data_IF_813440613327
#
_entry.id   IF_813440613327
#
_cell.length_a   1.000
_cell.length_b   1.000
_cell.length_c   1.000
_cell.angle_alpha   90.00
_cell.angle_beta   90.00
_cell.angle_gamma   90.00
#
_symmetry.space_group_name_H-M   'P 1'
#
loop_
_entity.id
_entity.type
_entity.pdbx_description
1 polymer ?
#
# COMPACT_ATOMS: atom_id res chain seq x y z
N UNK A 1 13.48 -4.70 30.53
CA UNK A 1 12.18 -5.53 30.70
C UNK A 1 10.75 -4.76 29.48
N UNK A 2 10.49 -4.84 29.00
CA UNK A 2 8.94 -4.57 28.32
C UNK A 2 8.14 -5.52 29.08
N UNK A 3 6.73 -4.50 29.47
CA UNK A 3 6.06 -4.95 30.11
C UNK A 3 5.03 -5.63 29.01
N UNK A 4 4.84 -6.87 29.19
CA UNK A 4 3.74 -7.67 27.85
C UNK A 4 2.99 -7.05 27.95
N UNK A 5 2.42 -6.87 26.98
CA UNK A 5 0.96 -5.98 26.31
C UNK A 5 -0.03 -6.91 27.08
N UNK A 6 -0.60 -6.42 27.22
CA UNK A 6 -2.37 -6.45 27.60
C UNK A 6 -2.76 -7.10 26.04
N UNK A 7 -3.48 -8.51 26.36
CA UNK A 7 -4.49 -9.05 25.09
C UNK A 7 -4.81 -8.33 24.03
N UNK A 8 -5.82 -7.30 24.62
CA UNK A 8 -6.62 -6.20 23.76
C UNK A 8 -5.49 -5.71 23.01
N UNK A 9 -4.13 -4.97 23.51
CA UNK A 9 -2.75 -4.53 22.61
C UNK A 9 -2.55 -5.40 21.78
N UNK A 10 -2.11 -6.43 22.22
CA UNK A 10 -1.76 -7.63 21.20
C UNK A 10 -2.48 -7.85 19.57
N UNK A 11 -3.77 -8.26 20.16
CA UNK A 11 -4.94 -8.13 18.68
C UNK A 11 -4.73 -6.79 18.26
N UNK A 12 -4.91 -5.57 18.73
CA UNK A 12 -4.99 -4.26 18.18
C UNK A 12 -3.18 -4.30 17.36
N UNK A 13 -2.32 -4.81 17.35
CA UNK A 13 -0.87 -4.85 16.91
C UNK A 13 -1.25 -5.44 15.79
N UNK A 14 -1.70 -6.83 15.83
CA UNK A 14 -1.92 -7.84 15.09
C UNK A 14 -2.77 -7.12 13.67
N UNK A 15 -3.88 -6.81 13.97
CA UNK A 15 -4.54 -6.23 12.92
C UNK A 15 -4.09 -4.98 12.23
N UNK A 16 -3.18 -4.39 13.38
CA UNK A 16 -2.47 -3.04 12.36
C UNK A 16 -1.39 -3.67 11.47
N UNK A 17 -0.43 -4.49 12.07
CA UNK A 17 0.68 -5.18 11.05
C UNK A 17 0.14 -6.09 9.86
N UNK A 18 -1.09 -6.38 9.96
CA UNK A 18 -1.64 -6.92 8.56
C UNK A 18 -2.36 -5.95 7.82
N UNK A 19 -2.65 -5.21 8.33
CA UNK A 19 -3.70 -3.93 7.66
C UNK A 19 -2.01 -2.96 6.80
N UNK A 20 -1.27 -3.06 7.37
CA UNK A 20 -0.09 -2.11 7.31
C UNK A 20 0.38 -3.15 6.12
N UNK A 21 0.91 -4.01 5.95
CA UNK A 21 1.42 -5.31 5.38
C UNK A 21 0.73 -4.99 4.07
N UNK A 22 -0.79 -5.33 3.98
CA UNK A 22 -1.46 -5.25 3.00
C UNK A 22 -1.41 -3.70 2.32
N UNK A 23 -1.33 -2.71 2.96
CA UNK A 23 -1.24 -1.43 2.19
C UNK A 23 -0.02 -1.48 1.58
N UNK A 24 1.32 -1.81 2.04
CA UNK A 24 2.52 -1.63 1.14
C UNK A 24 2.61 -3.15 0.36
N UNK A 25 1.80 -4.23 0.09
CA UNK A 25 2.02 -5.56 -0.72
C UNK A 25 1.00 -4.37 -2.06
N UNK A 26 -0.41 -3.81 -1.57
CA UNK A 26 -0.90 -3.18 -2.78
C UNK A 26 0.07 -2.21 -3.57
N UNK A 27 0.67 -1.76 -3.14
CA UNK A 27 1.82 -0.48 -3.65
C UNK A 27 2.95 -1.36 -4.33
N UNK A 28 3.35 -2.12 -3.68
CA UNK A 28 4.53 -3.12 -4.07
C UNK A 28 4.27 -3.83 -5.58
N UNK A 29 3.08 -4.47 -5.54
CA UNK A 29 2.37 -4.58 -6.82
C UNK A 29 2.25 -3.97 -8.14
N UNK A 30 1.57 -2.70 -7.64
CA UNK A 30 1.44 -1.58 -8.45
C UNK A 30 2.82 -1.25 -9.04
N UNK A 31 3.78 -1.15 -8.84
CA UNK A 31 4.84 -1.34 -8.92
C UNK A 31 5.66 -1.84 -9.67
N UNK A 32 5.37 -3.16 -9.41
CA UNK A 32 6.31 -4.71 -10.47
C UNK A 32 5.55 -4.78 -11.58
N UNK A 33 4.04 -3.90 -11.89
CA UNK A 33 3.11 -3.71 -12.79
C UNK A 33 3.78 -2.45 -13.64
N UNK A 34 4.45 -1.66 -13.14
CA UNK A 34 4.55 -0.54 -13.76
C UNK A 34 3.53 0.39 -13.66
N UNK A 35 2.37 0.29 -13.34
CA UNK A 35 1.46 1.39 -12.83
C UNK A 35 2.28 2.51 -12.02
N UNK A 36 2.51 2.15 -10.87
CA UNK A 36 3.06 3.84 -9.88
C UNK A 36 4.33 3.00 -9.35
N UNK A 37 5.40 3.90 -9.63
CA UNK A 37 6.19 3.40 -9.02
C UNK A 37 6.84 4.59 -7.74
N UNK A 38 7.17 4.07 -6.58
CA UNK A 38 7.51 4.31 -5.28
C UNK A 38 8.61 5.95 -5.82
N UNK A 39 8.39 7.08 -5.10
CA UNK A 39 9.25 7.95 -5.61
C UNK A 39 10.72 7.95 -4.92
N UNK A 40 10.45 6.89 -3.52
CA UNK A 40 11.91 6.69 -3.10
C UNK A 40 12.88 5.87 -4.01
N UNK A 41 12.20 4.86 -5.09
CA UNK A 41 12.80 4.03 -5.28
C UNK A 41 12.85 4.46 -7.14
N UNK A 42 12.02 5.33 -7.29
CA UNK A 42 12.11 6.59 -8.33
C UNK A 42 13.81 7.37 -8.53
N UNK A 43 13.81 7.62 -7.31
CA UNK A 43 14.84 8.61 -7.20
C UNK A 43 16.14 7.68 -7.43
N UNK A 44 16.05 6.54 -6.15
CA UNK A 44 17.10 5.51 -6.69
C UNK A 44 17.51 5.27 -7.94
N UNK A 45 16.76 4.93 -8.41
CA UNK A 45 16.66 4.32 -10.28
C UNK A 45 17.61 5.39 -10.81
N UNK A 46 16.95 6.48 -10.65
CA UNK A 46 18.28 7.36 -11.35
C UNK A 46 19.39 7.91 -10.97
N UNK A 47 19.54 7.82 -9.55
CA UNK A 47 20.53 7.62 -8.39
C UNK A 47 21.49 6.57 -9.56
N UNK A 48 21.22 5.45 -9.07
CA UNK A 48 21.83 3.84 -9.71
C UNK A 48 22.64 4.28 -11.01
N UNK A 49 22.05 4.76 -12.27
CA UNK A 49 22.23 5.16 -13.71
C UNK A 49 22.84 5.99 -13.59
N UNK A 50 22.84 7.35 -12.84
CA UNK A 50 24.08 7.82 -12.93
C UNK A 50 25.47 7.43 -12.09
N UNK A 51 25.53 6.46 -11.16
CA UNK A 51 26.61 5.99 -10.54
C UNK A 51 27.54 5.32 -11.58
N UNK A 52 27.27 4.68 -12.40
CA UNK A 52 27.77 4.22 -14.24
C UNK A 52 28.10 5.26 -15.02
N UNK A 53 29.23 5.69 -14.76
CA UNK A 53 29.28 6.97 -15.95
C UNK A 53 30.59 6.82 -16.81
N UNK A 54 30.74 5.83 -17.81
CA UNK A 54 31.79 5.55 -18.67
C UNK A 54 32.52 6.83 -19.36
N UNK A 55 33.82 7.02 -18.97
CA UNK A 55 34.79 7.63 -19.38
C UNK A 55 34.56 8.02 -20.96
N UNK A 56 34.35 7.08 -21.87
CA UNK A 56 33.92 7.39 -22.88
C UNK A 56 32.04 6.82 -23.79
N UNK A 57 31.18 7.62 -23.33
CA UNK A 57 29.70 7.26 -23.13
C UNK A 57 29.50 6.93 -25.08
N UNK A 58 28.71 5.97 -24.99
CA UNK A 58 28.09 5.41 -25.99
C UNK A 58 26.51 5.28 -26.18
N UNK A 59 25.84 5.00 -26.96
CA UNK A 59 24.79 4.77 -26.91
C UNK A 59 24.45 3.21 -26.41
N UNK A 60 24.89 2.52 -26.98
CA UNK A 60 24.46 0.95 -26.51
C UNK A 60 25.10 0.93 -24.90
N UNK A 61 26.59 1.52 -24.33
CA UNK A 61 26.51 1.34 -22.82
C UNK A 61 25.54 2.42 -21.67
N UNK A 62 25.15 3.17 -22.79
CA UNK A 62 24.32 4.34 -22.28
C UNK A 62 22.71 3.21 -22.15
N UNK A 63 22.19 2.68 -22.57
CA UNK A 63 21.11 1.44 -23.36
C UNK A 63 21.58 0.55 -21.72
N UNK A 64 22.25 0.08 -21.73
CA UNK A 64 23.06 -1.27 -20.68
C UNK A 64 22.81 -0.66 -19.03
N UNK A 65 23.08 0.76 -19.01
CA UNK A 65 23.04 1.11 -17.50
C UNK A 65 21.76 1.63 -17.20
N UNK A 66 21.01 1.85 -18.19
CA UNK A 66 19.72 2.38 -17.92
C UNK A 66 18.57 0.86 -17.21
N UNK A 67 18.89 -0.21 -18.46
CA UNK A 67 18.76 -1.48 -18.01
C UNK A 67 18.99 -2.01 -16.89
N UNK A 68 20.54 -1.68 -16.25
CA UNK A 68 20.65 -2.25 -14.96
C UNK A 68 19.72 -1.84 -14.02
N UNK A 69 19.69 -0.49 -13.98
CA UNK A 69 19.08 0.52 -12.91
C UNK A 69 17.45 -0.04 -12.91
N UNK A 70 17.19 0.16 -13.67
CA UNK A 70 15.37 -0.94 -14.14
C UNK A 70 15.30 -2.07 -13.94
N UNK A 71 16.44 -2.94 -13.76
CA UNK A 71 16.00 -4.13 -13.78
C UNK A 71 16.36 -4.37 -12.05
N UNK A 72 17.34 -3.19 -11.72
CA UNK A 72 17.49 -3.08 -9.96
C UNK A 72 16.46 -2.47 -9.12
N UNK A 73 15.29 -2.07 -10.31
CA UNK A 73 14.42 -1.25 -9.78
C UNK A 73 13.27 -2.25 -9.45
N UNK A 74 13.04 -3.14 -10.54
CA UNK A 74 12.04 -4.77 -10.66
C UNK A 74 12.21 -5.62 -9.72
N UNK A 75 14.08 -5.97 -9.13
CA UNK A 75 14.25 -7.09 -8.37
C UNK A 75 13.88 -6.72 -6.97
N UNK A 76 14.07 -5.33 -6.99
CA UNK A 76 13.33 -4.43 -5.63
C UNK A 76 12.44 -4.53 -5.41
N UNK A 77 11.25 -4.39 -6.28
CA UNK A 77 9.57 -4.32 -6.02
C UNK A 77 9.61 -5.64 -5.34
N UNK A 78 9.99 -6.83 -6.44
CA UNK A 78 9.93 -8.50 -5.96
C UNK A 78 10.21 -8.71 -4.64
N UNK A 79 10.92 -8.00 -4.18
CA UNK A 79 11.35 -8.27 -2.55
C UNK A 79 10.98 -7.75 -1.71
N UNK A 80 10.14 -6.57 -1.89
CA UNK A 80 9.35 -5.70 -1.36
C UNK A 80 7.99 -6.71 -1.13
N UNK A 81 7.59 -7.45 -2.08
CA UNK A 81 6.17 -7.84 -2.70
C UNK A 81 6.50 -9.03 -1.23
N UNK A 82 7.34 -10.01 -1.73
CA UNK A 82 7.64 -11.51 -1.29
C UNK A 82 7.91 -11.42 0.71
N UNK A 83 8.54 -9.82 0.85
CA UNK A 83 8.71 -9.35 1.83
C UNK A 83 7.16 -9.33 2.76
N UNK A 84 6.38 -8.56 2.08
CA UNK A 84 4.89 -8.22 2.53
C UNK A 84 4.08 -9.59 2.51
N UNK A 85 3.51 -10.41 2.15
CA UNK A 85 3.47 -11.74 2.04
C UNK A 85 3.79 -12.66 3.17
N UNK A 86 5.31 -12.61 3.55
CA UNK A 86 5.62 -12.96 4.50
C UNK A 86 5.42 -12.48 5.61
N UNK A 87 4.84 -11.48 5.76
CA UNK A 87 4.52 -10.20 6.84
C UNK A 87 3.08 -10.41 7.14
N UNK A 88 2.59 -10.77 6.15
CA UNK A 88 0.60 -11.05 6.17
C UNK A 88 0.44 -12.26 6.86
N UNK A 89 1.47 -13.36 6.53
CA UNK A 89 1.62 -14.76 7.19
C UNK A 89 1.77 -14.96 8.80
N UNK A 90 3.03 -13.87 8.82
CA UNK A 90 3.12 -13.50 10.28
C UNK A 90 1.97 -13.17 11.03
N UNK A 91 1.07 -11.96 10.63
CA UNK A 91 0.87 -11.40 11.68
C UNK A 91 -0.90 -12.04 11.24
N UNK A 92 -0.79 -13.30 10.47
CA UNK A 92 -2.48 -13.91 10.41
C UNK A 92 -2.05 -15.49 11.47
N UNK A 93 -0.88 -15.90 11.64
CA UNK A 93 -0.46 -16.25 13.09
C UNK A 93 -0.73 -15.68 14.42
N UNK A 94 -0.30 -14.57 14.14
CA UNK A 94 -0.95 -13.91 15.59
C UNK A 94 -2.24 -13.09 15.62
N UNK A 95 -2.96 -13.33 14.66
CA UNK A 95 -4.78 -12.68 14.67
C UNK A 95 -5.14 -14.19 16.08
N UNK A 96 -4.63 -15.64 15.03
CA UNK A 96 -4.99 -16.59 15.58
C UNK A 96 -5.05 -16.90 17.18
N UNK A 97 -3.68 -16.37 17.45
CA UNK A 97 -3.15 -17.25 18.72
C UNK A 97 -3.93 -16.05 19.62
N UNK A 98 -4.46 -15.16 19.90
CA UNK A 98 -5.04 -14.10 20.21
C UNK A 98 -6.28 -14.54 20.73
N UNK A 99 -7.68 -15.24 19.76
CA UNK A 99 -8.47 -15.56 20.09
C UNK A 99 -8.35 -17.05 21.13
N UNK A 100 -7.30 -17.79 20.52
CA UNK A 100 -6.86 -19.00 21.28
C UNK A 100 -6.87 -18.74 23.42
N UNK A 101 -5.97 -17.54 23.51
CA UNK A 101 -6.38 -17.58 24.62
C UNK A 101 -7.55 -16.63 25.22
N UNK A 102 -8.67 -16.72 24.73
CA UNK A 102 -10.31 -16.16 24.76
C UNK A 102 -10.39 -15.22 23.76
N UNK A 103 -12.13 -14.76 24.41
CA UNK A 103 -12.25 -13.89 23.68
C UNK A 103 -11.93 -12.18 23.89
N UNK A 104 -12.10 -11.37 22.49
CA UNK A 104 -11.73 -10.42 22.61
C UNK A 104 -12.67 -9.45 22.23
N UNK A 105 -12.80 -7.81 22.36
CA UNK A 105 -13.69 -7.21 20.79
C UNK A 105 -12.65 -6.81 19.91
N UNK A 106 -13.20 -7.81 18.56
CA UNK A 106 -12.27 -7.99 17.45
C UNK A 106 -12.20 -6.66 16.64
N UNK A 107 -14.15 -5.91 16.65
CA UNK A 107 -14.28 -4.76 16.00
C UNK A 107 -13.55 -3.59 16.57
N UNK A 108 -13.33 -3.17 18.27
CA UNK A 108 -13.20 -2.29 18.61
C UNK A 108 -11.37 -2.68 18.52
N UNK A 109 -11.28 -3.69 18.61
CA UNK A 109 -9.17 -3.67 18.14
C UNK A 109 -9.06 -3.06 16.47
N UNK A 110 -9.78 -3.45 15.43
CA UNK A 110 -9.80 -3.43 14.84
C UNK A 110 -9.82 -1.82 14.39
N UNK A 111 -10.87 -1.00 14.66
CA UNK A 111 -11.36 0.54 14.59
C UNK A 111 -10.13 1.31 15.34
N UNK A 112 -9.48 0.70 15.92
CA UNK A 112 -7.92 1.52 17.19
C UNK A 112 -6.67 1.10 16.00
N UNK A 113 -6.51 0.29 14.78
CA UNK A 113 -5.51 -0.24 14.23
C UNK A 113 -6.15 0.61 13.01
N UNK A 114 -7.17 1.01 12.48
CA UNK A 114 -7.63 1.51 11.23
C UNK A 114 -7.11 3.35 11.73
N UNK A 115 -7.43 3.68 13.03
CA UNK A 115 -6.92 5.06 13.50
C UNK A 115 -5.35 4.84 13.40
N UNK A 116 -5.21 4.16 13.42
CA UNK A 116 -3.32 3.97 13.73
C UNK A 116 -2.96 4.07 11.89
N UNK A 117 -3.71 3.58 10.92
CA UNK A 117 -2.91 3.83 9.73
C UNK A 117 -3.40 4.72 9.07
N UNK A 118 -5.05 5.84 9.51
CA UNK A 118 -5.64 7.19 9.15
C UNK A 118 -4.43 8.35 9.42
N UNK A 119 -3.78 7.89 10.88
CA UNK A 119 -2.62 8.97 11.37
C UNK A 119 -1.51 8.52 10.81
N UNK A 120 -0.89 7.70 10.49
CA UNK A 120 0.09 7.55 9.73
C UNK A 120 0.42 7.59 8.10
N UNK A 121 -0.62 7.11 7.80
CA UNK A 121 -1.19 7.10 5.86
C UNK A 121 -2.43 7.94 5.61
N UNK A 122 -2.10 9.34 5.13
CA UNK A 122 -3.03 9.87 4.97
C UNK A 122 -4.24 9.12 4.18
N UNK A 123 -4.36 8.52 3.42
CA UNK A 123 -5.21 7.67 2.48
C UNK A 123 -4.66 6.30 2.75
N UNK A 124 -5.34 5.06 3.69
CA UNK A 124 -4.93 3.99 3.56
C UNK A 124 -5.52 3.25 2.31
N UNK A 125 -5.29 2.82 1.88
CA UNK A 125 -6.18 2.30 -0.04
C UNK A 125 -7.56 1.43 0.74
N UNK A 126 -8.44 1.99 -0.20
CA UNK A 126 -9.56 1.10 0.08
C UNK A 126 -9.39 -0.28 0.02
N UNK A 127 -8.47 -1.02 -1.30
CA UNK A 127 -8.46 -2.24 -1.66
C UNK A 127 -7.63 -3.16 -0.14
N UNK A 128 -6.34 -2.00 0.60
CA UNK A 128 -5.52 -2.84 1.44
C UNK A 128 -6.71 -3.21 2.62
N UNK A 129 -7.82 -2.56 2.95
CA UNK A 129 -8.36 -2.20 3.82
C UNK A 129 -9.43 -3.73 3.99
N UNK A 130 -9.56 -3.75 2.80
CA UNK A 130 -10.84 -5.05 1.95
C UNK A 130 -10.02 -6.57 2.30
N UNK A 131 -8.60 -6.47 2.00
CA UNK A 131 -7.73 -8.10 2.18
C UNK A 131 -7.97 -8.07 3.27
N UNK A 132 -7.64 -7.04 4.09
CA UNK A 132 -7.11 -7.06 5.86
C UNK A 132 -8.68 -7.35 6.33
N UNK A 133 -9.75 -7.07 6.13
CA UNK A 133 -11.12 -7.65 6.47
C UNK A 133 -11.16 -8.67 6.38
N UNK A 134 -10.56 -9.41 5.08
CA UNK A 134 -11.36 -10.67 4.30
C UNK A 134 -10.20 -11.55 5.39
N UNK A 135 -9.44 -11.43 5.06
CA UNK A 135 -8.36 -12.27 6.02
C UNK A 135 -8.64 -12.27 7.33
N UNK A 136 -9.05 -11.09 8.44
CA UNK A 136 -9.59 -11.32 9.47
C UNK A 136 -10.69 -12.16 10.07
N UNK A 137 -11.83 -11.80 8.80
CA UNK A 137 -12.93 -12.53 8.90
C UNK A 137 -12.62 -14.39 8.64
N UNK A 138 -12.09 -14.62 7.78
CA UNK A 138 -10.89 -15.46 7.60
C UNK A 138 -10.56 -16.09 9.00
N UNK A 139 -10.25 -15.62 9.43
CA UNK A 139 -9.25 -15.87 11.16
C UNK A 139 -10.47 -16.25 12.17
N UNK A 140 -11.60 -16.19 11.70
CA UNK A 140 -12.35 -15.82 12.52
C UNK A 140 -12.94 -14.48 13.23
N UNK A 141 -12.29 -13.27 13.06
CA UNK A 141 -12.98 -11.90 13.61
C UNK A 141 -14.43 -11.70 13.43
N UNK A 142 -14.93 -11.02 14.15
CA UNK A 142 -16.16 -10.31 13.69
C UNK A 142 -15.85 -8.97 13.79
N UNK A 143 -15.60 -8.00 12.37
CA UNK A 143 -14.93 -6.83 12.07
C UNK A 143 -15.81 -6.58 10.64
N UNK A 144 -16.11 -5.24 10.72
CA UNK A 144 -17.42 -4.61 9.87
C UNK A 144 -16.91 -3.60 9.02
N UNK A 145 -16.88 -3.70 7.59
CA UNK A 145 -15.99 -2.46 7.07
C UNK A 145 -16.74 -1.23 7.28
N UNK A 146 -15.96 -0.02 7.03
CA UNK A 146 -16.74 1.59 7.76
C UNK A 146 -17.80 1.41 6.65
N UNK A 147 -17.76 1.33 5.80
CA UNK A 147 -18.93 1.53 4.75
C UNK A 147 -19.97 0.56 5.23
N UNK A 148 -20.06 -0.32 5.96
CA UNK A 148 -21.33 -1.03 6.54
C UNK A 148 -21.43 -0.41 7.78
N UNK A 149 -21.15 0.24 8.31
CA UNK A 149 -21.56 0.98 9.82
C UNK A 149 -22.34 2.45 9.42
N UNK A 150 -22.96 2.91 8.44
CA UNK A 150 -23.82 3.93 8.02
C UNK A 150 -25.14 3.10 7.58
N UNK A 151 -25.92 3.78 8.10
CA UNK A 151 -27.05 3.26 7.77
C UNK A 151 -27.51 4.51 6.37
N UNK A 152 -28.17 3.46 5.76
CA UNK A 152 -28.87 4.24 4.86
C UNK A 152 -29.61 5.01 4.85
N UNK A 153 -28.79 6.62 4.70
CA UNK A 153 -30.01 7.73 5.03
C UNK A 153 -30.31 8.22 4.00
N UNK A 154 -31.58 7.93 3.77
CA UNK A 154 -32.69 8.00 2.48
C UNK A 154 -32.51 9.59 2.71
N UNK A 155 -32.16 9.76 1.27
CA UNK A 155 -32.24 11.35 0.44
C UNK A 155 -32.75 11.28 -0.59
N UNK A 156 -34.22 11.87 -0.99
CA UNK A 156 -34.90 12.05 -1.58
C UNK A 156 -34.67 13.11 -2.47
N UNK A 157 -34.52 13.84 -3.41
CA UNK A 157 -34.82 15.23 -4.13
C UNK A 157 -33.15 15.64 -4.54
N UNK A 158 -33.19 15.70 -5.84
CA UNK A 158 -32.23 17.29 -6.42
C UNK A 158 -31.97 16.62 -8.16
N UNK A 159 -32.77 16.56 -8.84
CA UNK A 159 -32.86 16.82 -10.64
C UNK A 159 -32.47 18.61 -10.91
N UNK A 160 -31.17 18.65 -11.12
CA UNK A 160 -31.34 19.91 -12.16
C UNK A 160 -30.47 19.61 -12.95
N UNK A 161 -30.19 19.91 -14.27
CA UNK A 161 -29.18 20.12 -15.47
C UNK A 161 -28.29 20.75 -15.69
N UNK A 162 -27.03 21.02 -16.04
CA UNK A 162 -26.21 21.58 -16.69
C UNK A 162 -25.14 21.04 -17.92
N UNK A 163 -25.75 22.15 -19.16
CA UNK A 163 -25.32 21.20 -20.09
C UNK A 163 -23.72 21.59 -20.99
N UNK A 164 -23.62 21.17 -21.86
CA UNK A 164 -22.42 20.53 -22.54
C UNK A 164 -20.92 21.69 -23.20
N UNK A 165 -19.89 21.35 -22.91
CA UNK A 165 -18.83 21.41 -23.78
C UNK A 165 -18.35 22.18 -24.83
N UNK A 166 -17.38 23.19 -24.26
CA UNK A 166 -16.22 22.73 -25.92
C UNK A 166 -14.99 23.95 -25.13
N UNK A 167 -13.92 23.71 -25.28
CA UNK A 167 -12.94 24.23 -25.84
C UNK A 167 -11.55 23.12 -26.26
N UNK A 168 -11.33 23.54 -27.61
CA UNK A 168 -10.26 22.64 -28.10
C UNK A 168 -8.77 23.29 -28.22
N UNK A 169 -8.28 22.28 -28.10
CA UNK A 169 -7.17 22.12 -28.64
C UNK A 169 -5.66 21.46 -28.12
N UNK A 170 -4.62 20.70 -28.96
CA UNK A 170 -3.48 20.51 -28.55
C UNK A 170 -2.93 19.05 -28.75
N UNK A 171 -2.75 18.26 -29.93
CA UNK A 171 -2.29 16.97 -30.42
C UNK A 171 -0.58 17.09 -29.61
N UNK A 172 -0.18 15.49 -28.93
CA UNK A 172 0.87 14.94 -28.99
C UNK A 172 2.55 15.21 -29.39
N UNK A 173 3.10 15.05 -28.48
CA UNK A 173 4.29 14.53 -28.26
C UNK A 173 4.48 13.26 -27.42
N UNK A 174 4.48 11.80 -28.26
CA UNK A 174 4.74 10.28 -27.69
C UNK A 174 5.45 10.56 -26.73
N UNK A 175 5.48 10.36 -26.18
CA UNK A 175 6.47 9.64 -24.76
C UNK A 175 5.64 8.55 -24.02
N UNK A 176 5.66 7.61 -24.29
CA UNK A 176 5.15 6.20 -23.44
C UNK A 176 5.08 6.35 -22.15
N UNK A 177 3.77 5.64 -21.85
CA UNK A 177 3.29 6.13 -20.50
C UNK A 177 4.18 5.94 -19.17
N UNK A 178 5.00 7.11 -18.74
CA UNK A 178 5.53 7.26 -17.93
C UNK A 178 5.08 6.44 -16.52
N UNK A 179 5.37 6.07 -15.79
CA UNK A 179 4.88 5.47 -14.81
C UNK A 179 4.22 6.17 -13.88
N UNK A 180 3.73 6.74 -13.00
CA UNK A 180 3.13 7.67 -12.21
C UNK A 180 3.73 7.52 -11.01
N UNK A 181 4.38 8.48 -10.44
CA UNK A 181 5.39 8.73 -9.50
C UNK A 181 4.55 9.60 -8.01
N UNK A 182 4.31 8.61 -7.24
CA UNK A 182 3.36 8.71 -5.58
C UNK A 182 4.83 8.97 -4.75
N UNK A 183 4.52 10.28 -3.47
CA UNK A 183 5.17 9.80 -2.38
C UNK A 183 4.98 8.83 -1.39
N UNK A 184 5.73 7.69 -1.00
CA UNK A 184 5.27 7.23 -0.19
C UNK A 184 5.91 7.44 1.32
N UNK A 185 5.04 7.05 2.05
CA UNK A 185 6.04 7.89 3.37
C UNK A 185 6.77 5.88 3.81
N UNK A 186 7.91 6.08 3.09
CA UNK A 186 8.68 4.95 4.21
C UNK A 186 9.56 5.49 5.43
N UNK A 187 8.48 5.35 6.66
CA UNK A 187 9.14 5.57 7.70
C UNK A 187 9.42 3.84 8.42
N UNK A 188 10.76 3.65 8.21
CA UNK A 188 11.38 2.80 8.78
C UNK A 188 11.47 3.36 10.33
N UNK A 189 11.98 2.01 11.72
CA UNK A 189 12.06 2.42 12.80
C UNK A 189 13.14 3.44 13.14
N UNK A 190 12.84 4.55 13.60
CA UNK A 190 14.09 5.31 13.85
C UNK A 190 14.65 4.67 15.68
#
# INVERSE_FOLDING_TARGET
MSRPYTKFQAGVRAAYALLRAHHHLVHARRGTRAEVVPRGLARATVYISGVLSPAAPNDETAEKVEGNAVNWLHTSLQVLEEHYEGVIGRAMVAVGQVDKEGPIDHQQAWEVALRWMANKYRASGQEAVDHAVEDLRGAGWDVRHRRELTPATSGCAGESPRGPFRSARGERGMLGPQPQVQKWCCCGPK
#
